data_IF_342099788335
#
_entry.id   IF_342099788335
#
_cell.length_a   1.000
_cell.length_b   1.000
_cell.length_c   1.000
_cell.angle_alpha   90.00
_cell.angle_beta   90.00
_cell.angle_gamma   90.00
#
_symmetry.space_group_name_H-M   'P 1'
#
loop_
_entity.id
_entity.type
_entity.pdbx_description
1 polymer ?
#
# COMPACT_ATOMS: atom_id res chain seq x y z
N UNK A 1 -5.96 20.78 -26.70
CA UNK A 1 -5.70 21.09 -25.28
C UNK A 1 -6.96 20.61 -24.50
N UNK A 2 -8.21 21.42 -25.19
CA UNK A 2 -9.30 20.87 -24.63
C UNK A 2 -9.45 19.59 -24.30
N UNK A 3 -9.68 18.95 -24.99
CA UNK A 3 -10.07 17.37 -26.16
C UNK A 3 -8.82 16.47 -24.80
N UNK A 4 -7.94 16.87 -24.48
CA UNK A 4 -6.58 16.18 -24.35
C UNK A 4 -7.09 15.93 -22.52
N UNK A 5 -7.90 17.11 -22.19
CA UNK A 5 -7.52 17.33 -20.66
C UNK A 5 -8.37 16.71 -20.40
N UNK A 6 -9.85 16.97 -21.41
CA UNK A 6 -11.00 15.85 -21.11
C UNK A 6 -10.97 14.30 -20.62
N UNK A 7 -10.19 14.31 -21.82
CA UNK A 7 -9.35 12.60 -21.97
C UNK A 7 -9.26 12.33 -20.56
N UNK A 8 -7.97 13.15 -20.05
CA UNK A 8 -7.01 13.04 -18.73
C UNK A 8 -8.49 12.98 -17.35
N UNK A 9 -9.25 13.74 -17.42
CA UNK A 9 -10.15 13.60 -16.26
C UNK A 9 -11.00 12.48 -15.87
N UNK A 10 -11.14 11.89 -17.44
CA UNK A 10 -12.22 10.66 -17.35
C UNK A 10 -11.28 9.71 -16.69
N UNK A 11 -9.51 9.66 -17.09
CA UNK A 11 -8.91 8.69 -16.76
C UNK A 11 -9.07 8.50 -15.48
N UNK A 12 -8.67 9.68 -14.84
CA UNK A 12 -8.34 9.88 -13.29
C UNK A 12 -9.55 9.32 -12.20
N UNK A 13 -11.05 9.66 -13.28
CA UNK A 13 -12.56 9.13 -12.53
C UNK A 13 -12.37 7.80 -12.48
N UNK A 14 -12.28 6.79 -13.72
CA UNK A 14 -12.30 5.90 -14.30
C UNK A 14 -11.07 4.60 -13.26
N UNK A 15 -9.94 5.59 -12.95
CA UNK A 15 -9.31 4.66 -11.96
C UNK A 15 -9.78 4.92 -10.63
N UNK A 16 -10.40 6.10 -10.18
CA UNK A 16 -11.18 5.69 -8.74
C UNK A 16 -11.90 4.56 -9.14
N UNK A 17 -12.95 4.58 -10.33
CA UNK A 17 -13.92 3.73 -10.11
C UNK A 17 -13.43 2.04 -10.08
N UNK A 18 -12.09 1.73 -10.72
CA UNK A 18 -11.41 0.74 -10.53
C UNK A 18 -11.57 0.71 -9.15
N UNK A 19 -10.14 1.21 -8.33
CA UNK A 19 -9.31 1.40 -7.27
C UNK A 19 -10.30 1.17 -5.96
N UNK A 20 -11.82 1.45 -6.26
CA UNK A 20 -12.03 1.00 -5.10
C UNK A 20 -12.98 -0.14 -4.69
N UNK A 21 -13.45 -0.53 -5.98
CA UNK A 21 -13.73 -2.34 -5.88
C UNK A 21 -12.73 -3.09 -5.87
N UNK A 22 -12.01 -2.69 -6.32
CA UNK A 22 -10.12 -3.87 -6.25
C UNK A 22 -9.94 -4.04 -4.74
N UNK A 23 -9.88 -2.79 -4.26
CA UNK A 23 -9.64 -2.53 -2.73
C UNK A 23 -9.99 -3.48 -1.56
N UNK A 24 -11.39 -3.84 -2.16
CA UNK A 24 -12.41 -4.60 -1.02
C UNK A 24 -11.23 -6.41 -1.00
N UNK A 25 -11.18 -6.36 -2.86
CA UNK A 25 -10.38 -7.71 -2.60
C UNK A 25 -8.70 -7.88 -2.40
N UNK A 26 -8.31 -7.02 -2.28
CA UNK A 26 -7.24 -6.65 -1.95
C UNK A 26 -6.92 -6.77 -0.32
N UNK A 27 -7.58 -6.39 0.32
CA UNK A 27 -7.87 -6.45 2.11
C UNK A 27 -7.66 -7.63 2.54
N UNK A 28 -7.97 -8.68 2.49
CA UNK A 28 -8.00 -9.81 3.06
C UNK A 28 -5.99 -10.53 2.80
N UNK A 29 -5.61 -10.01 1.27
CA UNK A 29 -4.08 -10.30 0.95
C UNK A 29 -3.14 -9.71 2.18
N UNK A 30 -3.68 -8.75 2.51
CA UNK A 30 -2.82 -7.06 3.54
C UNK A 30 -3.01 -8.26 4.77
N UNK A 31 -3.89 -8.56 5.07
CA UNK A 31 -3.26 -9.12 6.43
C UNK A 31 -2.80 -10.19 6.45
N UNK A 32 -3.10 -11.10 5.62
CA UNK A 32 -1.64 -12.57 5.36
C UNK A 32 -0.21 -11.84 4.94
N UNK A 33 -0.39 -11.30 3.84
CA UNK A 33 1.16 -10.33 3.53
C UNK A 33 1.87 -9.58 5.57
N UNK A 34 1.17 -9.15 6.03
CA UNK A 34 1.51 -8.35 7.12
C UNK A 34 2.03 -9.40 8.48
N UNK A 35 1.01 -10.47 8.63
CA UNK A 35 1.00 -11.81 9.25
C UNK A 35 2.58 -12.79 8.99
N UNK A 36 2.87 -12.84 7.53
CA UNK A 36 3.90 -13.22 7.21
C UNK A 36 5.29 -12.14 7.33
N UNK A 37 5.09 -10.98 7.35
CA UNK A 37 6.03 -10.02 7.39
C UNK A 37 6.31 -9.79 9.34
N UNK A 38 5.18 -10.01 10.12
CA UNK A 38 5.49 -10.18 11.21
C UNK A 38 5.62 -11.34 11.63
N UNK A 39 5.74 -12.58 11.32
CA UNK A 39 6.70 -13.93 11.47
C UNK A 39 8.06 -13.94 11.16
N UNK A 40 8.52 -13.23 9.53
CA UNK A 40 9.98 -13.44 9.69
C UNK A 40 10.53 -12.13 10.81
N UNK A 41 9.71 -11.00 11.17
CA UNK A 41 10.43 -10.04 12.18
C UNK A 41 10.54 -10.96 13.58
N UNK A 42 9.51 -11.98 13.72
CA UNK A 42 9.43 -12.90 15.31
C UNK A 42 10.78 -13.56 14.92
N UNK A 43 10.94 -14.37 13.84
CA UNK A 43 11.98 -15.08 13.86
C UNK A 43 13.35 -14.72 13.74
N UNK A 44 13.61 -13.58 13.27
CA UNK A 44 14.76 -12.60 12.98
C UNK A 44 14.97 -12.12 14.52
N UNK A 45 14.00 -11.44 15.64
CA UNK A 45 14.31 -11.15 16.93
C UNK A 45 14.55 -12.19 17.51
N UNK A 46 14.29 -13.66 17.52
CA UNK A 46 14.40 -14.58 18.06
C UNK A 46 15.36 -15.46 17.94
N UNK A 47 15.88 -14.96 16.77
CA UNK A 47 17.90 -15.58 16.18
C UNK A 47 19.03 -14.36 16.68
N UNK A 48 18.50 -13.76 16.97
CA UNK A 48 19.17 -12.36 17.68
C UNK A 48 19.31 -12.43 19.59
N UNK A 49 18.32 -12.67 19.41
CA UNK A 49 17.83 -12.91 21.23
C UNK A 49 18.54 -14.67 21.52
N UNK A 50 18.23 -15.66 20.39
CA UNK A 50 19.47 -16.94 20.63
C UNK A 50 21.22 -16.31 21.29
N UNK A 51 21.49 -15.24 19.84
CA UNK A 51 22.78 -14.83 19.53
C UNK A 51 23.29 -14.50 20.88
N UNK A 52 22.18 -13.26 21.51
CA UNK A 52 22.34 -12.52 22.80
C UNK A 52 22.80 -13.64 24.04
N UNK A 53 22.09 -14.35 23.96
CA UNK A 53 22.58 -15.39 25.35
C UNK A 53 23.71 -16.46 25.43
N UNK A 54 24.50 -16.68 24.21
CA UNK A 54 25.63 -16.89 23.88
C UNK A 54 27.23 -16.31 24.27
N UNK A 55 26.98 -14.46 24.65
CA UNK A 55 28.22 -13.92 24.07
C UNK A 55 27.41 -12.10 25.08
N UNK A 56 28.94 -12.22 25.94
CA UNK A 56 29.28 -11.42 26.63
C UNK A 56 29.34 -9.55 26.46
N UNK A 57 28.76 -9.47 25.19
CA UNK A 57 28.45 -8.14 24.59
C UNK A 57 27.67 -7.65 24.55
N UNK A 58 26.51 -7.60 25.41
CA UNK A 58 25.34 -7.43 26.15
C UNK A 58 24.50 -5.93 25.47
N UNK A 59 25.32 -5.14 25.76
CA UNK A 59 24.98 -3.38 25.48
C UNK A 59 24.67 -3.17 24.10
N UNK A 60 25.75 -3.51 23.52
CA UNK A 60 25.60 -2.97 22.13
C UNK A 60 24.28 -3.30 21.48
N UNK A 61 24.92 -5.28 21.24
CA UNK A 61 23.53 -5.76 20.64
C UNK A 61 21.70 -5.40 21.50
N UNK A 62 21.43 -5.28 22.60
CA UNK A 62 20.51 -4.58 23.00
C UNK A 62 19.83 -3.38 22.42
N UNK A 63 20.78 -2.18 22.02
CA UNK A 63 20.67 -1.28 21.25
C UNK A 63 20.18 -1.58 19.84
N UNK A 64 21.47 -2.63 18.66
CA UNK A 64 20.72 -3.16 17.78
C UNK A 64 19.34 -3.40 17.66
N UNK A 65 19.38 -4.37 18.95
CA UNK A 65 17.71 -4.94 18.70
C UNK A 65 16.55 -4.05 18.81
N UNK A 66 16.58 -3.23 19.26
CA UNK A 66 16.25 -2.23 20.00
C UNK A 66 15.60 -0.99 18.78
N UNK A 67 16.76 -0.99 17.93
CA UNK A 67 16.69 -0.31 16.48
C UNK A 67 15.69 -1.16 15.64
N UNK A 68 16.36 -2.47 15.12
CA UNK A 68 15.61 -3.39 14.38
C UNK A 68 13.96 -3.23 14.99
N UNK A 69 14.09 -3.71 15.86
CA UNK A 69 12.30 -3.53 16.57
C UNK A 69 11.67 -1.89 16.38
N UNK A 70 11.89 -0.69 16.56
CA UNK A 70 11.93 0.43 16.12
C UNK A 70 11.48 0.49 14.79
N UNK A 71 12.39 -0.17 13.82
CA UNK A 71 12.08 -0.10 12.76
C UNK A 71 11.34 -1.24 11.57
N UNK A 72 11.49 -2.41 12.39
CA UNK A 72 9.92 -3.15 11.79
C UNK A 72 8.83 -2.62 11.85
N UNK A 73 8.66 -1.81 13.25
CA UNK A 73 7.45 -1.76 13.68
C UNK A 73 7.21 -0.19 13.01
N UNK A 74 7.76 0.14 12.26
CA UNK A 74 7.72 1.79 11.33
C UNK A 74 7.42 1.19 9.57
N UNK A 75 7.79 -0.36 9.62
CA UNK A 75 7.77 -0.84 8.20
C UNK A 75 6.55 -1.79 8.17
N UNK A 76 6.49 -2.26 9.21
CA UNK A 76 5.32 -3.02 9.60
C UNK A 76 3.78 -2.00 9.30
N UNK A 77 4.50 -0.60 9.73
CA UNK A 77 3.19 0.35 9.75
C UNK A 77 3.02 0.80 8.07
N UNK A 78 4.19 1.34 7.75
CA UNK A 78 4.06 1.24 6.44
C UNK A 78 3.10 0.60 5.46
N UNK A 79 3.41 -0.79 5.70
CA UNK A 79 2.85 -1.57 4.96
C UNK A 79 1.42 -2.17 5.35
N UNK A 80 0.89 -1.22 6.24
CA UNK A 80 -0.72 -1.61 6.87
C UNK A 80 -1.12 -1.63 5.38
N UNK A 81 -2.57 -2.38 5.44
CA UNK A 81 -3.49 -1.70 4.03
C UNK A 81 -4.05 -0.31 4.50
N UNK A 82 -5.04 -0.21 5.92
CA UNK A 82 -5.01 1.14 5.86
C UNK A 82 -4.46 2.51 5.38
N UNK A 83 -3.50 2.19 5.85
CA UNK A 83 -2.53 3.27 5.60
C UNK A 83 -1.88 3.33 3.76
N UNK A 84 -2.04 2.31 3.29
CA UNK A 84 -2.48 2.43 1.55
C UNK A 84 -3.17 2.34 1.25
N UNK A 85 -3.96 2.21 1.46
CA UNK A 85 -5.18 2.68 0.95
C UNK A 85 -5.69 4.33 1.20
N UNK A 86 -5.23 4.73 2.57
CA UNK A 86 -5.23 6.42 2.40
C UNK A 86 -3.81 6.99 1.70
N UNK A 87 -2.42 6.36 1.58
CA UNK A 87 -1.85 7.35 0.71
C UNK A 87 -2.46 7.44 -0.90
N UNK A 88 -3.05 6.41 -1.08
CA UNK A 88 -3.56 6.42 -2.71
C UNK A 88 -4.87 7.32 -3.19
N UNK A 89 -5.72 7.04 -1.39
CA UNK A 89 -6.76 7.92 -1.46
C UNK A 89 -6.48 9.66 -1.66
N UNK A 90 -5.28 9.91 -1.01
CA UNK A 90 -4.89 11.19 -0.70
C UNK A 90 -4.43 11.69 -2.17
N UNK A 91 -3.37 10.82 -3.05
CA UNK A 91 -2.88 11.13 -4.25
C UNK A 91 -4.02 11.25 -5.41
N UNK A 92 -5.15 10.67 -5.68
CA UNK A 92 -6.26 10.72 -6.14
C UNK A 92 -7.28 11.89 -5.70
N UNK A 93 -7.51 12.27 -4.48
CA UNK A 93 -8.05 13.10 -4.01
C UNK A 93 -6.98 14.54 -4.52
N UNK A 94 -5.86 14.54 -4.41
CA UNK A 94 -4.71 15.74 -5.00
C UNK A 94 -5.16 15.90 -6.31
N UNK A 95 -5.11 15.16 -6.93
CA UNK A 95 -5.41 14.92 -8.11
C UNK A 95 -6.83 15.60 -9.16
N UNK A 96 -7.82 14.69 -8.38
CA UNK A 96 -9.38 15.43 -8.45
C UNK A 96 -8.86 16.87 -8.40
N UNK A 97 -9.08 17.09 -7.07
CA UNK A 97 -9.44 19.04 -6.65
C UNK A 97 -8.45 19.53 -7.66
N UNK A 98 -7.12 19.33 -8.05
CA UNK A 98 -6.24 20.69 -8.55
C UNK A 98 -6.82 20.01 -10.40
N UNK A 99 -7.63 19.11 -10.65
CA UNK A 99 -8.25 18.79 -11.96
C UNK A 99 -9.41 20.12 -11.89
N UNK A 100 -10.50 19.62 -11.08
CA UNK A 100 -11.49 20.29 -10.68
C UNK A 100 -11.29 22.16 -10.49
N UNK A 101 -10.51 22.46 -9.42
CA UNK A 101 -9.62 23.82 -9.04
C UNK A 101 -9.64 24.76 -10.90
N UNK A 102 -8.78 23.64 -11.93
CA UNK A 102 -8.19 24.15 -13.25
C UNK A 102 -9.97 24.50 -13.81
N UNK A 103 -10.69 23.51 -14.00
CA UNK A 103 -12.18 23.40 -14.83
C UNK A 103 -12.62 25.27 -14.01
N UNK A 104 -12.86 25.35 -12.91
CA UNK A 104 -13.84 26.31 -12.35
C UNK A 104 -12.44 27.70 -12.30
N UNK A 105 -11.28 27.35 -12.33
CA UNK A 105 -10.40 28.79 -12.76
C UNK A 105 -10.61 29.03 -14.21
N UNK A 106 -10.41 27.93 -15.02
CA UNK A 106 -10.99 28.51 -16.85
C UNK A 106 -12.54 28.80 -16.93
N UNK A 107 -13.39 28.53 -16.20
CA UNK A 107 -14.96 28.67 -16.89
C UNK A 107 -15.42 29.94 -16.13
N UNK A 108 -14.91 29.96 -14.98
CA UNK A 108 -15.62 31.55 -13.82
C UNK A 108 -14.89 32.78 -13.83
N UNK A 109 -13.39 32.08 -14.04
CA UNK A 109 -12.07 33.30 -13.39
C UNK A 109 -11.80 33.99 -15.47
N UNK A 110 -11.97 34.21 -16.33
CA UNK A 110 -11.39 33.86 -17.32
C UNK A 110 -10.86 35.45 -18.09
N UNK A 111 -10.35 36.54 -16.83
CA UNK A 111 -9.84 37.50 -16.98
C UNK A 111 -8.99 37.92 -16.33
N UNK A 112 -8.98 36.99 -14.53
CA UNK A 112 -8.21 37.82 -13.68
C UNK A 112 -7.20 37.08 -12.84
N UNK A 113 -6.76 35.76 -13.79
CA UNK A 113 -5.56 34.71 -12.87
C UNK A 113 -5.02 34.26 -14.19
N UNK A 114 -3.88 34.55 -13.90
CA UNK A 114 -2.46 35.20 -15.32
C UNK A 114 -2.45 32.69 -15.65
N UNK A 115 -2.16 32.57 -17.09
CA UNK A 115 -1.80 31.30 -17.33
C UNK A 115 -0.90 30.58 -16.39
N UNK A 116 -0.16 31.06 -15.34
CA UNK A 116 0.36 30.04 -15.08
C UNK A 116 -0.55 29.37 -13.76
N UNK A 117 -1.29 29.94 -13.46
CA UNK A 117 -1.91 29.05 -12.31
C UNK A 117 -2.87 28.13 -13.22
N UNK A 118 -3.29 28.66 -14.07
CA UNK A 118 -4.07 26.89 -14.58
C UNK A 118 -2.75 25.94 -15.17
N UNK A 119 -1.59 26.10 -15.70
CA UNK A 119 -0.39 25.32 -15.77
C UNK A 119 -0.24 24.49 -14.48
N UNK A 120 -0.07 25.34 -13.30
CA UNK A 120 0.15 25.36 -12.19
C UNK A 120 -0.78 23.72 -11.57
N UNK A 121 -2.25 24.14 -11.29
CA UNK A 121 -2.95 23.17 -11.24
C UNK A 121 -3.21 22.11 -11.98
N UNK A 122 -3.02 21.93 -13.04
CA UNK A 122 -2.76 20.91 -14.23
C UNK A 122 -1.51 19.91 -13.73
N UNK A 123 -0.55 20.78 -13.07
CA UNK A 123 0.94 19.83 -13.01
C UNK A 123 0.78 19.54 -11.57
N UNK A 124 0.24 20.13 -10.55
CA UNK A 124 0.14 19.41 -9.45
C UNK A 124 -1.12 18.13 -9.29
N UNK A 125 -1.74 18.53 -10.36
CA UNK A 125 -3.22 17.05 -10.67
C UNK A 125 -2.18 16.14 -11.11
N UNK A 126 -1.41 16.31 -12.58
CA UNK A 126 -0.44 15.07 -12.83
C UNK A 126 0.63 14.81 -11.85
N UNK A 127 1.38 15.29 -10.91
CA UNK A 127 1.62 14.98 -9.73
C UNK A 127 1.37 14.09 -9.03
N UNK A 128 -0.09 14.72 -8.47
CA UNK A 128 -1.09 14.01 -7.10
C UNK A 128 -1.81 11.90 -8.23
N UNK A 129 -1.46 12.13 -9.94
CA UNK A 129 -1.82 11.08 -10.31
C UNK A 129 -0.90 10.34 -10.57
N UNK A 130 0.58 10.53 -10.42
CA UNK A 130 1.48 9.77 -10.97
C UNK A 130 2.31 9.29 -9.31
N UNK A 131 1.76 10.26 -8.91
CA UNK A 131 2.30 9.43 -7.23
C UNK A 131 0.93 8.12 -6.70
N UNK A 132 -0.17 8.57 -7.23
CA UNK A 132 -1.05 7.22 -7.16
C UNK A 132 -1.04 6.40 -7.50
N UNK A 133 -0.37 6.33 -8.88
CA UNK A 133 0.18 5.02 -10.09
C UNK A 133 1.52 4.46 -9.25
N UNK A 134 2.32 5.06 -8.73
CA UNK A 134 3.72 4.64 -8.31
C UNK A 134 2.80 3.79 -6.64
N UNK A 135 1.91 4.46 -5.78
CA UNK A 135 1.46 3.85 -4.65
C UNK A 135 0.77 2.39 -4.65
N UNK A 136 0.06 2.55 -6.23
CA UNK A 136 -0.96 1.26 -6.78
C UNK A 136 0.45 0.18 -7.31
N UNK A 137 1.57 0.34 -7.84
CA UNK A 137 2.65 -0.08 -8.29
C UNK A 137 3.28 -1.02 -6.97
N UNK A 138 3.74 -0.28 -5.79
CA UNK A 138 3.84 -1.03 -4.81
C UNK A 138 2.80 -2.11 -3.96
N UNK A 139 1.61 -1.49 -4.03
CA UNK A 139 1.05 -2.41 -4.21
C UNK A 139 0.46 -3.81 -4.13
N UNK A 140 0.94 -3.39 -5.90
CA UNK A 140 0.55 -4.82 -6.52
C UNK A 140 1.86 -5.52 -6.14
N UNK A 141 2.91 -4.91 -6.16
CA UNK A 141 4.41 -5.23 -5.79
C UNK A 141 4.44 -6.64 -4.66
N UNK A 142 3.41 -5.80 -3.77
CA UNK A 142 3.23 -7.01 -2.16
C UNK A 142 2.60 -7.65 -2.51
N UNK A 143 1.08 -7.31 -2.81
CA UNK A 143 0.44 -8.45 -3.36
C UNK A 143 0.88 -9.99 -3.62
N UNK A 144 1.83 -9.87 -5.01
CA UNK A 144 2.29 -10.24 -5.48
C UNK A 144 3.45 -11.19 -4.71
N UNK A 145 4.34 -10.83 -4.10
CA UNK A 145 5.47 -11.58 -2.99
C UNK A 145 4.16 -12.10 -2.18
N UNK A 146 3.05 -11.69 -1.46
CA UNK A 146 1.87 -12.31 -0.45
C UNK A 146 1.76 -13.49 -1.31
N UNK A 147 1.38 -13.42 -2.14
CA UNK A 147 0.71 -14.98 -3.10
C UNK A 147 2.06 -15.70 -3.15
N UNK A 148 3.16 -15.16 -3.53
CA UNK A 148 4.01 -16.44 -4.15
C UNK A 148 4.60 -17.01 -2.81
N UNK A 149 4.75 -16.11 -1.31
CA UNK A 149 5.19 -16.89 -0.54
C UNK A 149 3.87 -18.02 0.13
N UNK A 150 2.69 -17.53 -0.02
CA UNK A 150 1.56 -18.19 0.40
C UNK A 150 1.72 -19.85 -0.27
N UNK A 151 2.25 -19.93 -1.98
CA UNK A 151 2.16 -20.55 -2.52
C UNK A 151 3.44 -21.68 -2.69
N UNK A 152 4.62 -21.09 -2.11
CA UNK A 152 6.06 -21.53 -1.57
C UNK A 152 5.92 -22.52 -0.27
N UNK A 153 4.88 -22.16 0.78
CA UNK A 153 4.19 -22.63 1.79
C UNK A 153 3.33 -23.96 1.57
N UNK A 154 2.13 -23.79 0.67
CA UNK A 154 1.30 -24.69 -0.03
C UNK A 154 2.27 -25.82 -0.23
N UNK A 155 3.84 -25.08 -1.43
CA UNK A 155 4.17 -26.72 -2.16
C UNK A 155 5.21 -27.17 -1.01
N UNK A 156 5.67 -26.78 0.35
CA UNK A 156 6.41 -27.41 1.12
C UNK A 156 5.57 -28.23 2.29
N UNK A 157 4.27 -27.73 2.17
CA UNK A 157 3.65 -29.24 2.94
C UNK A 157 2.69 -30.39 1.42
N UNK A 158 3.60 -31.58 1.46
CA UNK A 158 2.98 -32.60 0.67
C UNK A 158 1.23 -32.64 1.29
N UNK A 159 0.43 -32.93 0.55
CA UNK A 159 -0.90 -32.69 0.53
C UNK A 159 -1.08 -34.43 1.38
N UNK A 160 -1.08 -34.23 2.76
CA UNK A 160 -1.87 -35.05 3.73
C UNK A 160 -3.36 -35.48 2.88
N UNK A 161 -3.88 -36.45 2.01
CA UNK A 161 -4.88 -36.85 1.90
C UNK A 161 -5.75 -36.79 2.97
N UNK A 162 -6.88 -36.04 3.36
CA UNK A 162 -8.75 -36.47 4.04
C UNK A 162 -8.42 -36.07 5.16
N UNK A 163 -8.48 -35.09 5.73
CA UNK A 163 -9.46 -34.99 6.71
C UNK A 163 -10.49 -33.87 6.85
N UNK A 164 -11.53 -34.57 6.59
CA UNK A 164 -13.13 -34.11 7.03
C UNK A 164 -13.56 -33.79 7.82
N UNK A 165 -13.22 -31.83 7.88
CA UNK A 165 -13.99 -31.66 9.43
C UNK A 165 -15.24 -31.16 8.84
N UNK A 166 -16.14 -32.14 9.03
CA UNK A 166 -17.68 -32.02 8.96
C UNK A 166 -17.69 -31.17 10.22
N UNK A 167 -17.47 -30.46 11.08
CA UNK A 167 -18.47 -29.78 11.83
C UNK A 167 -19.58 -29.47 12.06
N UNK A 168 -19.97 -31.02 12.62
CA UNK A 168 -21.42 -30.97 13.08
C UNK A 168 -21.79 -29.80 13.92
N UNK A 169 -22.44 -28.49 13.69
CA UNK A 169 -23.71 -28.04 14.73
C UNK A 169 -24.66 -28.73 15.23
N UNK A 170 -24.42 -29.37 16.14
CA UNK A 170 -25.44 -29.80 17.41
C UNK A 170 -25.17 -29.88 18.78
N UNK A 171 -25.61 -28.62 19.78
CA UNK A 171 -26.07 -28.55 20.96
C UNK A 171 -26.04 -27.13 21.57
#
# INVERSE_FOLDING_TARGET
>A
MKEMIDLYVKVVIAMLGFIGPSFSLWIPLFYSAIENAQDRSRAQIRRIQNLLEEDPDYEGKVNELSMLLKRNKQEVRKLHPKYQILRLMTGLGVAIFFAELYYVLKVQVYSLYSIYFNIGALFFSCLGSIFSLLVLWQLFSTIIKAKEEEQKMKKKRPEEPGADFSINYNN
#
